data_IF_382772222818
#
_entry.id   IF_382772222818
#
_cell.length_a   1.000
_cell.length_b   1.000
_cell.length_c   1.000
_cell.angle_alpha   90.00
_cell.angle_beta   90.00
_cell.angle_gamma   90.00
#
_symmetry.space_group_name_H-M   'P 1'
#
loop_
_entity.id
_entity.type
_entity.pdbx_description
1 polymer ?
#
# COMPACT_ATOMS: atom_id res chain seq x y z
N UNK A 1 -18.36 20.81 1.50
CA UNK A 1 -18.24 20.30 2.48
C UNK A 1 -18.00 18.84 2.13
N UNK A 2 -19.04 18.01 1.87
CA UNK A 2 -19.39 17.04 1.80
C UNK A 2 -18.33 16.33 0.65
N UNK A 3 -18.04 17.28 -0.39
CA UNK A 3 -17.19 16.63 -1.27
C UNK A 3 -15.56 16.66 -0.79
N UNK A 4 -15.25 17.31 0.42
CA UNK A 4 -13.93 17.77 0.69
C UNK A 4 -13.85 16.25 1.40
N UNK A 5 -14.87 15.54 2.15
CA UNK A 5 -15.00 14.53 2.62
C UNK A 5 -14.74 13.08 1.48
N UNK A 6 -15.69 12.98 0.61
CA UNK A 6 -15.48 12.24 -0.61
C UNK A 6 -13.88 11.98 -0.79
N UNK A 7 -12.86 12.97 -1.24
CA UNK A 7 -11.82 13.14 -2.13
C UNK A 7 -11.07 13.21 -0.91
N UNK A 8 -11.15 12.92 0.30
CA UNK A 8 -10.20 12.59 1.47
C UNK A 8 -9.54 11.09 1.90
N UNK A 9 -11.14 10.51 1.25
CA UNK A 9 -11.71 8.71 1.53
C UNK A 9 -11.08 8.32 0.07
N UNK A 10 -10.75 9.21 -1.07
CA UNK A 10 -9.91 8.53 -2.19
C UNK A 10 -8.68 8.48 -1.98
N UNK A 11 -8.35 9.86 -1.65
CA UNK A 11 -6.62 9.74 -0.81
C UNK A 11 -6.11 8.83 -0.31
N UNK A 12 -6.94 8.79 0.82
CA UNK A 12 -6.38 7.27 1.80
C UNK A 12 -6.19 6.53 1.02
N UNK A 13 -7.50 5.42 0.33
CA UNK A 13 -7.65 4.26 -0.47
C UNK A 13 -6.23 4.01 -1.05
N UNK A 14 -5.74 5.61 -1.72
CA UNK A 14 -4.61 5.29 -2.76
C UNK A 14 -3.34 5.42 -2.06
N UNK A 15 -3.28 6.04 -1.31
CA UNK A 15 -2.15 5.98 -0.48
C UNK A 15 -2.24 4.60 0.86
N UNK A 16 -3.27 4.50 1.18
CA UNK A 16 -3.48 3.14 1.72
C UNK A 16 -2.74 1.78 1.14
N UNK A 17 -2.89 1.88 -0.06
CA UNK A 17 -2.42 0.91 -0.61
C UNK A 17 -0.87 0.88 -0.63
N UNK A 18 0.10 1.70 -0.86
CA UNK A 18 1.21 2.17 -0.56
C UNK A 18 1.67 1.76 0.17
N UNK A 19 0.88 2.15 1.63
CA UNK A 19 1.31 2.20 2.83
C UNK A 19 1.31 0.79 3.28
N UNK A 20 0.01 0.25 3.42
CA UNK A 20 -0.13 -1.70 3.03
C UNK A 20 0.94 -2.06 2.56
N UNK A 21 1.11 -1.91 1.40
CA UNK A 21 2.23 -2.38 0.80
C UNK A 21 3.41 -2.55 1.45
N UNK A 22 4.29 -1.48 1.87
CA UNK A 22 5.35 -1.11 2.35
C UNK A 22 5.45 -2.03 3.93
N UNK A 23 4.52 -1.71 4.31
CA UNK A 23 3.95 -2.49 5.71
C UNK A 23 4.58 -4.05 5.23
N UNK A 24 3.56 -4.41 4.53
CA UNK A 24 3.90 -5.79 4.45
C UNK A 24 5.36 -6.30 4.29
N UNK A 25 5.96 -5.61 3.09
CA UNK A 25 7.73 -5.93 2.40
C UNK A 25 8.11 -5.34 4.22
N UNK A 26 7.72 -4.68 4.82
CA UNK A 26 8.57 -4.55 6.06
C UNK A 26 8.11 -6.23 7.41
N UNK A 27 7.07 -6.29 7.08
CA UNK A 27 6.69 -7.45 7.67
C UNK A 27 7.57 -8.60 7.52
N UNK A 28 7.79 -8.55 6.37
CA UNK A 28 8.44 -9.64 5.94
C UNK A 28 9.87 -9.28 6.48
N UNK A 29 10.56 -8.70 6.48
CA UNK A 29 11.68 -7.86 6.41
C UNK A 29 11.99 -6.75 6.68
N UNK A 30 13.34 -6.13 7.69
CA UNK A 30 13.78 -4.91 7.65
C UNK A 30 14.62 -4.73 6.27
N UNK A 31 13.97 -3.19 5.48
CA UNK A 31 14.80 -2.74 4.40
C UNK A 31 15.27 -1.55 4.33
N UNK A 32 16.01 -1.38 3.50
CA UNK A 32 16.46 0.48 2.92
C UNK A 32 14.97 0.88 1.89
N UNK A 33 15.08 1.98 1.81
CA UNK A 33 14.27 2.74 1.22
C UNK A 33 13.76 2.31 -0.44
N UNK A 34 15.15 2.06 -0.68
CA UNK A 34 15.68 1.66 -2.04
C UNK A 34 15.40 0.36 -2.68
N UNK A 35 15.70 -0.36 -1.59
CA UNK A 35 15.10 -1.83 -1.69
C UNK A 35 13.54 -2.19 -1.96
N UNK A 36 12.41 -1.68 -1.23
CA UNK A 36 11.29 -0.83 -0.87
C UNK A 36 10.33 -0.54 -2.15
N UNK A 37 11.47 0.13 -2.96
CA UNK A 37 10.90 0.91 -4.20
C UNK A 37 10.90 0.41 -5.31
N UNK A 38 12.25 -1.04 -5.14
CA UNK A 38 12.01 -2.03 -6.22
C UNK A 38 11.28 -3.01 -5.49
N UNK A 39 11.25 -3.87 -4.78
CA UNK A 39 10.07 -4.32 -4.47
C UNK A 39 8.29 -3.99 -4.90
N UNK A 40 8.15 -2.80 -4.20
CA UNK A 40 6.97 -2.06 -5.25
C UNK A 40 6.86 -2.64 -6.43
N UNK A 41 7.58 -2.61 -7.23
CA UNK A 41 7.44 -2.29 -8.52
C UNK A 41 6.98 -4.24 -8.71
N UNK A 42 7.99 -4.43 -8.57
CA UNK A 42 7.89 -6.23 -8.63
C UNK A 42 6.32 -6.64 -7.97
N UNK A 43 5.63 -5.73 -7.12
CA UNK A 43 4.57 -6.28 -6.30
C UNK A 43 3.39 -5.57 -7.22
N UNK A 44 3.83 -5.01 -8.44
CA UNK A 44 2.93 -4.44 -9.36
C UNK A 44 2.51 -3.12 -9.10
N UNK A 45 2.36 -2.33 -8.71
CA UNK A 45 1.90 -1.35 -8.07
C UNK A 45 2.52 0.03 -8.75
N UNK A 46 3.75 -0.47 -9.93
CA UNK A 46 4.12 0.86 -10.91
C UNK A 46 5.21 1.33 -10.58
N UNK A 47 5.50 2.49 -11.72
CA UNK A 47 6.57 2.76 -10.99
C UNK A 47 6.04 4.11 -9.87
N UNK A 48 7.11 4.10 -8.89
CA UNK A 48 7.03 5.23 -7.85
C UNK A 48 8.14 5.94 -7.68
N UNK A 49 8.07 7.51 -7.38
CA UNK A 49 9.30 8.09 -7.33
C UNK A 49 10.18 7.99 -6.08
N UNK A 50 11.33 8.23 -6.01
CA UNK A 50 12.23 7.52 -4.56
C UNK A 50 11.42 8.94 -3.88
N UNK A 51 11.49 9.85 -4.06
CA UNK A 51 10.76 10.99 -3.17
C UNK A 51 9.45 10.90 -2.38
N UNK A 52 8.71 10.15 -3.09
CA UNK A 52 7.35 9.63 -3.12
C UNK A 52 7.37 8.39 -1.49
N UNK A 53 8.28 7.77 -1.97
CA UNK A 53 8.53 6.76 -1.32
C UNK A 53 9.37 7.11 0.42
N UNK A 54 10.15 7.87 0.26
CA UNK A 54 11.07 8.65 1.40
C UNK A 54 9.92 9.44 2.11
N UNK A 55 8.93 9.74 1.77
CA UNK A 55 7.61 11.08 1.87
C UNK A 55 7.16 10.22 3.05
N UNK A 56 6.78 8.54 2.34
CA UNK A 56 5.65 8.46 2.91
C UNK A 56 6.20 7.17 4.20
N UNK A 57 7.56 6.61 3.78
CA UNK A 57 8.02 6.52 5.11
C UNK A 57 8.54 7.40 6.31
N UNK A 58 8.86 8.38 6.00
CA UNK A 58 8.90 9.41 7.16
C UNK A 58 7.60 9.84 7.83
N UNK A 59 6.40 9.59 6.79
CA UNK A 59 5.26 9.91 7.76
C UNK A 59 4.79 8.45 8.43
N UNK A 60 4.90 7.51 7.88
CA UNK A 60 4.61 6.56 8.85
C UNK A 60 5.74 6.19 10.03
N UNK A 61 6.71 6.45 10.17
CA UNK A 61 7.69 7.00 11.11
C UNK A 61 7.24 7.89 12.10
N UNK A 62 6.59 8.68 11.78
CA UNK A 62 6.35 9.79 12.47
C UNK A 62 4.57 9.48 13.63
N UNK A 63 4.48 8.06 12.66
CA UNK A 63 2.98 7.86 13.09
C UNK A 63 3.45 6.61 14.33
N UNK A 64 4.58 6.20 14.03
CA UNK A 64 4.81 5.24 14.92
C UNK A 64 4.44 3.82 14.34
N UNK A 65 4.53 3.81 12.84
CA UNK A 65 3.95 2.61 12.44
C UNK A 65 5.22 1.81 12.10
N UNK A 66 6.10 2.27 11.89
CA UNK A 66 7.67 1.66 11.28
C UNK A 66 8.42 2.71 12.02
N UNK A 67 9.67 2.39 12.39
CA UNK A 67 10.97 2.67 13.21
C UNK A 67 12.10 2.48 12.12
N UNK A 68 13.49 3.53 12.51
CA UNK A 68 14.51 3.35 11.21
C UNK A 68 15.69 3.57 11.96
N UNK A 69 16.79 3.08 11.17
CA UNK A 69 18.22 3.23 11.74
C UNK A 69 18.99 2.92 11.65
N UNK A 70 20.42 3.78 11.35
CA UNK A 70 21.59 3.75 10.71
C UNK A 70 21.48 2.34 10.60
N UNK A 71 22.40 1.99 8.74
CA UNK A 71 22.67 0.65 8.45
C UNK A 71 24.27 1.05 8.89
N UNK A 72 24.75 0.00 9.75
CA UNK A 72 25.96 0.60 10.60
C UNK A 72 27.20 -0.58 10.04
N UNK A 73 26.47 -1.23 9.31
CA UNK A 73 26.97 -2.39 8.36
C UNK A 73 27.77 -2.01 6.98
N UNK A 74 26.93 -0.79 6.25
CA UNK A 74 27.56 -0.47 5.45
C UNK A 74 28.91 0.88 4.85
N UNK A 75 29.51 -0.04 4.58
CA UNK A 75 30.88 0.64 4.16
C UNK A 75 31.41 1.37 2.96
N UNK A 76 30.42 1.02 1.91
CA UNK A 76 30.29 2.04 0.41
C UNK A 76 29.22 2.95 0.56
N UNK A 77 29.26 4.25 0.03
CA UNK A 77 28.65 5.01 -0.08
C UNK A 77 27.81 5.71 0.96
N UNK A 78 26.75 6.47 1.10
CA UNK A 78 26.34 7.49 2.07
C UNK A 78 25.46 6.57 2.65
N UNK A 79 25.46 6.90 4.18
CA UNK A 79 25.11 5.89 5.39
C UNK A 79 22.95 5.91 4.52
N UNK A 80 22.76 4.57 4.88
CA UNK A 80 21.23 4.21 4.68
C UNK A 80 20.22 4.26 5.68
N UNK A 81 19.23 4.69 5.96
CA UNK A 81 18.33 4.23 6.99
C UNK A 81 17.71 2.52 6.43
N UNK A 82 17.64 2.14 7.55
CA UNK A 82 17.36 0.26 7.89
C UNK A 82 15.70 1.13 8.23
N UNK A 83 14.43 0.36 7.61
CA UNK A 83 13.16 0.50 8.09
C UNK A 83 12.43 -0.67 8.84
N UNK A 84 12.02 -1.04 9.92
CA UNK A 84 11.26 -2.05 10.35
C UNK A 84 9.42 -1.66 10.99
N UNK A 85 9.11 -2.43 10.79
CA UNK A 85 7.83 -2.46 11.33
C UNK A 85 7.49 -2.40 12.93
N UNK A 86 6.80 -2.13 13.27
CA UNK A 86 6.82 -1.87 14.54
C UNK A 86 5.29 -2.38 14.79
N UNK A 87 5.19 -2.69 16.45
CA UNK A 87 3.86 -3.49 16.37
C UNK A 87 2.84 -2.81 15.97
N UNK A 88 2.55 -1.29 16.58
CA UNK A 88 1.44 -0.51 15.67
C UNK A 88 1.39 -1.16 14.67
N UNK A 89 2.54 -0.78 13.90
CA UNK A 89 2.75 -1.21 12.22
C UNK A 89 1.99 -2.21 12.17
N UNK A 90 1.97 -3.29 12.44
CA UNK A 90 1.29 -4.51 12.29
C UNK A 90 -0.06 -4.52 12.47
N UNK A 91 -0.37 -3.54 13.38
CA UNK A 91 -2.33 -3.70 13.98
C UNK A 91 -2.36 -2.70 12.99
N UNK A 92 -2.29 -2.13 12.08
CA UNK A 92 -2.38 -1.12 11.06
C UNK A 92 -2.54 -2.00 10.03
N UNK A 93 -1.34 -2.56 9.78
CA UNK A 93 -1.50 -4.06 8.27
C UNK A 93 -2.27 -4.53 8.76
N UNK A 94 -2.99 -5.22 9.43
CA UNK A 94 -4.28 -5.97 9.64
C UNK A 94 -4.85 -5.87 9.54
N UNK A 95 -5.43 -4.53 10.10
CA UNK A 95 -6.95 -3.34 9.64
C UNK A 95 -6.90 -3.22 8.27
N UNK A 96 -6.10 -2.82 7.80
CA UNK A 96 -5.80 -2.60 6.29
C UNK A 96 -6.38 -3.68 5.12
N UNK A 97 -5.42 -4.79 5.82
CA UNK A 97 -5.89 -5.98 5.06
C UNK A 97 -7.10 -5.98 4.64
N UNK A 98 -7.60 -6.63 6.28
CA UNK A 98 -9.44 -6.37 6.21
C UNK A 98 -10.47 -5.39 5.23
N UNK A 99 -9.72 -4.68 5.38
CA UNK A 99 -10.76 -3.43 4.65
C UNK A 99 -10.40 -3.72 3.13
N UNK A 100 -9.04 -4.10 2.51
CA UNK A 100 -9.08 -4.70 1.42
C UNK A 100 -9.52 -5.48 0.80
N UNK A 101 -9.41 -6.81 1.74
CA UNK A 101 -10.40 -7.97 1.25
C UNK A 101 -12.18 -7.68 1.45
N UNK A 102 -12.49 -7.05 2.18
CA UNK A 102 -13.84 -6.35 2.28
C UNK A 102 -14.12 -5.78 0.72
N UNK A 103 -13.49 -4.78 0.03
CA UNK A 103 -13.21 -4.41 -1.18
C UNK A 103 -13.20 -5.03 -2.18
N UNK A 104 -12.54 -6.49 -1.95
CA UNK A 104 -12.24 -6.85 -2.74
C UNK A 104 -13.31 -7.78 -3.19
N UNK A 105 -13.76 -8.54 -2.33
CA UNK A 105 -15.26 -9.15 -2.47
C UNK A 105 -16.78 -8.46 -2.72
N UNK A 106 -16.54 -6.98 -2.37
CA UNK A 106 -17.75 -6.15 -3.42
C UNK A 106 -16.90 -6.32 -4.68
N UNK A 107 -15.94 -5.88 -5.00
CA UNK A 107 -15.30 -5.66 -7.23
C UNK A 107 -15.87 -7.03 -7.12
N UNK A 108 -15.48 -8.16 -6.67
CA UNK A 108 -15.56 -9.73 -6.86
C UNK A 108 -17.60 -9.57 -7.25
N UNK A 109 -18.45 -9.54 -6.50
CA UNK A 109 -19.64 -9.08 -6.37
C UNK A 109 -20.03 -8.51 -8.15
N UNK A 110 -19.54 -7.25 -7.99
CA UNK A 110 -19.82 -6.36 -8.96
C UNK A 110 -19.41 -7.05 -10.34
N UNK A 111 -18.10 -7.42 -10.35
CA UNK A 111 -17.51 -7.58 -11.49
C UNK A 111 -18.58 -8.80 -12.07
N UNK A 112 -18.91 -10.22 -11.16
CA UNK A 112 -19.57 -10.76 -11.58
C UNK A 112 -20.84 -10.66 -11.97
N UNK A 113 -21.77 -9.56 -10.98
CA UNK A 113 -23.02 -9.34 -11.35
C UNK A 113 -23.21 -8.60 -13.12
N UNK A 114 -22.33 -8.05 -13.48
CA UNK A 114 -21.89 -7.12 -14.57
C UNK A 114 -21.84 -9.08 -15.67
N UNK A 115 -21.02 -9.61 -15.51
CA UNK A 115 -20.69 -10.51 -16.63
C UNK A 115 -22.27 -11.42 -16.81
N UNK A 116 -22.73 -11.72 -15.83
CA UNK A 116 -24.24 -12.17 -15.40
C UNK A 116 -24.99 -11.81 -16.22
N UNK A 117 -24.95 -10.72 -16.13
CA UNK A 117 -26.40 -9.54 -16.84
C UNK A 117 -25.69 -9.70 -18.04
N UNK A 118 -24.29 -9.32 -18.56
CA UNK A 118 -24.22 -9.48 -20.18
C UNK A 118 -24.68 -10.76 -20.62
N UNK A 119 -24.66 -11.74 -20.02
CA UNK A 119 -24.53 -13.01 -20.44
C UNK A 119 -26.36 -13.80 -20.59
N UNK A 120 -27.09 -13.06 -19.43
CA UNK A 120 -28.09 -13.37 -19.61
C UNK A 120 -28.72 -11.83 -20.91
N UNK A 121 -28.31 -10.74 -20.84
CA UNK A 121 -28.56 -9.92 -21.99
C UNK A 121 -28.53 -9.79 -23.25
N UNK A 122 -27.76 -11.10 -23.66
CA UNK A 122 -27.14 -10.94 -25.24
C UNK A 122 -28.04 -11.16 -26.25
N UNK A 123 -29.07 -12.09 -25.88
CA UNK A 123 -30.12 -12.14 -27.16
C UNK A 123 -30.88 -10.68 -26.87
N UNK A 124 -30.93 -9.63 -26.31
CA UNK A 124 -31.90 -8.63 -25.98
C UNK A 124 -31.07 -7.51 -26.77
N UNK A 125 -30.07 -7.04 -26.98
CA UNK A 125 -28.87 -5.89 -27.41
C UNK A 125 -29.24 -6.14 -28.78
N UNK A 126 -29.33 -7.06 -29.31
CA UNK A 126 -28.75 -6.89 -31.03
C UNK A 126 -29.97 -6.91 -31.45
#
# INVERSE_FOLDING_TARGET
MRGRGQRRRRGRQATGMRESALLLLLHRQPAHGYTLLEQLEEFGMGEVAPSVIYRVLRDMEARGWVDSTWDEEQTQGPPRRIYRITALGDDVLATWVGELDETRKMLDHLVGAYHLHMEEGEGEYH
#
